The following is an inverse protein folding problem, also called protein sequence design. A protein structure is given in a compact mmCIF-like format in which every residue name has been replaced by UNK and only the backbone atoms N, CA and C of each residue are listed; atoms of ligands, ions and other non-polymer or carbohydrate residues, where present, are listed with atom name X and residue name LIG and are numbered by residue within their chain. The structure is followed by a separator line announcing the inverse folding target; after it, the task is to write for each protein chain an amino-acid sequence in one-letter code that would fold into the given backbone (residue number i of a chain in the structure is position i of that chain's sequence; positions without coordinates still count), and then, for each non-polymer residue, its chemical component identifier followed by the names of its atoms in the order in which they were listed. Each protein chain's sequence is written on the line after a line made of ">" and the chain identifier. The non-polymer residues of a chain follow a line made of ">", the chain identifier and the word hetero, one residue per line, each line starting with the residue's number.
data_IF_702475017503
#
_entry.id   IF_702475017503
#
_cell.length_a   1.000
_cell.length_b   1.000
_cell.length_c   1.000
_cell.angle_alpha   90.00
_cell.angle_beta   90.00
_cell.angle_gamma   90.00
#
_symmetry.space_group_name_H-M   'P 1'
#
loop_
_entity.id
_entity.type
_entity.pdbx_description
1 polymer ?
#
# COMPACT_ATOMS: atom_id res chain seq x y z
N UNK A 1 -5.93 16.63 -12.48
CA UNK A 1 -4.94 17.30 -11.37
C UNK A 1 -4.09 16.30 -10.45
N UNK A 2 -4.24 15.51 -10.45
CA UNK A 2 -3.05 14.63 -10.00
C UNK A 2 -1.79 14.24 -10.81
N UNK A 3 -2.17 13.76 -11.96
CA UNK A 3 -1.05 13.61 -12.87
C UNK A 3 0.09 14.96 -13.00
N UNK A 4 -0.62 15.71 -13.49
CA UNK A 4 0.07 16.96 -13.30
C UNK A 4 1.16 17.37 -12.69
N UNK A 5 0.59 17.41 -11.04
CA UNK A 5 1.13 17.61 -9.88
C UNK A 5 2.69 16.47 -9.58
N UNK A 6 2.10 15.80 -10.08
CA UNK A 6 2.92 14.00 -9.81
C UNK A 6 4.20 14.12 -10.83
N UNK A 7 3.66 14.60 -12.18
CA UNK A 7 4.79 14.95 -13.04
C UNK A 7 6.04 16.39 -12.98
N UNK A 8 5.38 17.19 -12.53
CA UNK A 8 5.98 18.71 -12.12
C UNK A 8 7.12 18.24 -10.95
N UNK A 9 6.27 17.79 -9.91
CA UNK A 9 6.94 17.21 -8.48
C UNK A 9 8.21 16.16 -8.70
N UNK A 10 8.20 15.47 -9.86
CA UNK A 10 9.36 14.44 -9.95
C UNK A 10 9.92 14.94 -10.94
N UNK A 11 9.80 16.13 -11.92
CA UNK A 11 10.62 16.51 -12.84
C UNK A 11 11.34 18.01 -12.30
N UNK A 12 10.66 18.05 -11.28
CA UNK A 12 11.42 19.14 -10.20
C UNK A 12 12.46 18.63 -9.63
N UNK A 13 13.14 17.43 -9.31
CA UNK A 13 13.89 16.97 -8.70
C UNK A 13 15.23 16.81 -9.76
N UNK A 14 16.50 17.77 -9.12
CA UNK A 14 17.89 17.74 -9.39
C UNK A 14 18.22 16.66 -10.46
N UNK A 15 18.11 15.72 -9.47
CA UNK A 15 18.60 14.30 -9.94
C UNK A 15 18.25 13.74 -11.41
N UNK A 16 16.88 13.75 -11.37
CA UNK A 16 15.92 13.28 -12.12
C UNK A 16 16.58 13.76 -13.80
N UNK A 17 17.24 12.48 -14.49
CA UNK A 17 17.27 13.08 -16.28
C UNK A 17 15.93 12.73 -16.82
N UNK A 18 14.86 12.26 -16.77
CA UNK A 18 14.28 11.79 -17.88
C UNK A 18 13.22 11.31 -16.43
N UNK A 19 11.42 12.03 -17.40
CA UNK A 19 10.54 11.27 -16.78
C UNK A 19 9.68 10.78 -17.73
N UNK A 20 9.26 9.60 -17.62
CA UNK A 20 9.00 8.72 -19.22
C UNK A 20 7.42 8.19 -17.94
N UNK A 21 5.82 8.94 -19.05
CA UNK A 21 4.82 8.71 -18.68
C UNK A 21 3.92 7.51 -19.23
N UNK A 22 3.65 6.32 -18.82
CA UNK A 22 3.04 5.50 -19.55
C UNK A 22 1.61 5.55 -19.45
N UNK A 23 1.01 6.10 -20.34
CA UNK A 23 -0.69 6.36 -20.24
C UNK A 23 -1.09 4.98 -21.23
N UNK A 24 -1.70 4.42 -19.86
CA UNK A 24 -2.42 2.90 -20.37
C UNK A 24 -4.13 3.12 -20.27
N UNK A 25 -4.36 3.98 -21.66
CA UNK A 25 -5.56 3.73 -22.04
C UNK A 25 -6.75 4.68 -21.54
N UNK A 26 -6.14 5.87 -20.85
CA UNK A 26 -6.79 6.69 -19.92
C UNK A 26 -7.73 7.47 -20.53
N UNK A 27 -9.36 7.19 -20.22
CA UNK A 27 -10.16 8.10 -21.00
C UNK A 27 -10.76 9.54 -20.34
N UNK A 28 -10.46 9.88 -19.29
CA UNK A 28 -10.12 11.26 -18.91
C UNK A 28 -9.28 12.02 -19.61
N UNK A 29 -9.53 13.16 -18.92
CA UNK A 29 -8.38 14.75 -19.49
C UNK A 29 -6.91 13.91 -19.69
N UNK A 30 -6.15 13.18 -18.82
CA UNK A 30 -5.16 12.63 -18.75
C UNK A 30 -4.01 12.93 -19.73
N UNK A 31 -4.60 12.25 -21.14
CA UNK A 31 -3.64 12.70 -22.17
C UNK A 31 -3.48 14.30 -22.85
N UNK A 32 -4.26 15.26 -22.66
CA UNK A 32 -4.83 16.07 -23.05
C UNK A 32 -3.61 16.99 -22.29
N UNK A 33 -3.61 16.43 -20.58
CA UNK A 33 -2.57 17.17 -19.74
C UNK A 33 -1.41 16.91 -19.87
N UNK A 34 -1.01 15.63 -20.25
CA UNK A 34 0.09 14.87 -20.83
C UNK A 34 0.83 15.64 -22.06
N UNK A 35 0.10 16.25 -23.10
CA UNK A 35 0.78 16.69 -24.21
C UNK A 35 0.82 18.15 -23.90
N UNK A 36 0.36 19.17 -23.26
CA UNK A 36 0.32 20.51 -22.38
C UNK A 36 2.06 20.56 -21.95
N UNK A 37 2.26 19.20 -20.41
CA UNK A 37 3.02 19.37 -19.97
C UNK A 37 4.38 19.11 -20.80
N UNK A 38 4.45 18.21 -21.94
CA UNK A 38 5.36 17.64 -22.54
C UNK A 38 5.87 19.42 -23.55
N UNK A 39 5.10 19.74 -23.75
CA UNK A 39 5.38 21.34 -24.37
C UNK A 39 6.42 22.18 -23.15
N UNK A 40 6.36 21.50 -22.15
CA UNK A 40 6.91 22.45 -20.86
C UNK A 40 8.18 22.42 -20.34
N UNK A 41 7.85 20.75 -19.99
CA UNK A 41 9.03 19.90 -19.71
C UNK A 41 9.97 18.80 -20.70
N UNK A 42 11.11 19.52 -20.83
CA UNK A 42 11.49 19.06 -21.81
C UNK A 42 12.00 17.58 -21.92
N UNK A 43 12.20 16.87 -20.66
CA UNK A 43 12.84 15.64 -20.16
C UNK A 43 11.42 14.65 -19.88
N UNK A 44 10.62 15.33 -20.20
CA UNK A 44 9.05 14.62 -20.15
C UNK A 44 9.08 13.44 -21.52
N UNK A 45 9.27 12.38 -21.25
CA UNK A 45 8.56 11.14 -22.50
C UNK A 45 6.89 11.05 -22.32
N UNK A 46 6.22 11.33 -23.06
CA UNK A 46 5.47 10.10 -23.44
C UNK A 46 4.42 9.02 -23.87
N UNK A 47 4.56 8.03 -23.27
CA UNK A 47 4.45 6.26 -23.81
C UNK A 47 2.70 6.30 -24.04
N UNK A 48 2.01 5.66 -25.25
CA UNK A 48 0.83 5.12 -25.41
C UNK A 48 0.55 3.60 -25.26
N UNK A 49 -0.10 3.15 -23.90
CA UNK A 49 -0.18 1.72 -24.51
C UNK A 49 -1.23 1.17 -24.88
N UNK A 50 -1.01 0.34 -26.22
CA UNK A 50 -2.34 0.15 -27.52
C UNK A 50 -3.05 -0.97 -27.46
N UNK A 51 -2.58 -1.86 -26.35
CA UNK A 51 -3.04 -2.92 -26.42
C UNK A 51 -2.70 -3.51 -24.94
N UNK A 52 -2.65 -4.35 -24.07
CA UNK A 52 -2.81 -4.50 -23.08
C UNK A 52 -2.45 -6.77 -22.95
N UNK A 53 -1.17 -7.14 -23.18
CA UNK A 53 -0.97 -8.96 -23.21
C UNK A 53 -1.42 -9.49 -22.28
N UNK A 54 -1.84 -10.50 -23.07
CA UNK A 54 -2.51 -11.61 -22.35
C UNK A 54 -1.50 -12.32 -20.87
N UNK A 55 -2.18 -12.14 -19.66
CA UNK A 55 -1.21 -12.51 -18.23
C UNK A 55 -0.72 -11.18 -17.59
N UNK A 56 -1.15 -10.22 -18.14
CA UNK A 56 -0.47 -8.65 -17.76
C UNK A 56 -1.72 -8.07 -16.26
N UNK A 57 -1.06 -7.58 -15.27
CA UNK A 57 -1.58 -6.61 -15.07
C UNK A 57 -1.43 -5.37 -15.13
N UNK A 58 -2.24 -4.10 -16.15
CA UNK A 58 -1.90 -3.08 -16.56
C UNK A 58 -0.99 -2.59 -16.21
N UNK A 59 -1.03 -1.63 -14.92
CA UNK A 59 0.06 -1.04 -13.58
C UNK A 59 1.41 -1.69 -14.51
N UNK A 60 1.92 -3.16 -13.99
CA UNK A 60 2.83 -3.56 -14.23
C UNK A 60 3.41 -3.18 -15.41
N UNK A 61 2.53 -3.65 -16.80
CA UNK A 61 3.20 -3.71 -18.40
C UNK A 61 3.65 -2.39 -18.75
N UNK A 62 2.63 -1.37 -18.30
CA UNK A 62 2.73 0.21 -18.05
C UNK A 62 4.66 0.35 -17.46
N UNK A 63 4.64 0.14 -16.46
CA UNK A 63 5.90 0.26 -15.77
C UNK A 63 7.12 -0.97 -16.48
N UNK A 64 6.69 -1.78 -17.01
CA UNK A 64 7.53 -3.08 -17.93
C UNK A 64 8.16 -1.68 -18.91
N UNK A 65 6.83 -1.02 -19.99
CA UNK A 65 7.38 -0.41 -21.46
C UNK A 65 8.29 0.80 -20.77
N UNK A 66 8.22 1.53 -19.82
CA UNK A 66 8.60 2.86 -19.38
C UNK A 66 10.13 2.19 -18.67
N UNK A 67 10.52 1.52 -18.06
CA UNK A 67 11.55 0.47 -17.95
C UNK A 67 11.95 0.27 -19.44
N UNK A 68 11.61 -0.60 -19.75
CA UNK A 68 12.09 -0.79 -21.19
C UNK A 68 13.02 0.58 -21.88
N UNK A 69 12.62 1.64 -22.18
CA UNK A 69 12.87 2.95 -23.19
C UNK A 69 13.92 3.82 -21.71
N UNK A 70 14.00 3.62 -20.31
CA UNK A 70 14.61 4.04 -20.01
C UNK A 70 16.41 4.20 -19.85
N UNK A 71 17.06 5.24 -20.10
CA UNK A 71 18.20 5.02 -19.44
C UNK A 71 19.20 5.32 -18.20
N UNK A 72 18.41 6.06 -17.45
CA UNK A 72 19.04 6.44 -16.24
C UNK A 72 19.73 4.67 -15.30
N UNK A 73 20.57 5.23 -14.99
CA UNK A 73 21.18 4.06 -14.09
C UNK A 73 20.22 3.52 -13.00
N UNK A 74 19.45 4.28 -12.64
CA UNK A 74 18.26 4.11 -11.47
C UNK A 74 17.12 4.14 -12.12
N UNK A 75 16.24 3.51 -11.85
CA UNK A 75 14.90 3.50 -12.04
C UNK A 75 14.35 4.08 -10.99
N UNK A 76 13.11 4.66 -11.05
CA UNK A 76 12.21 5.24 -9.92
C UNK A 76 10.69 5.04 -10.65
N UNK A 77 10.02 4.27 -10.12
CA UNK A 77 9.10 4.01 -10.25
C UNK A 77 8.22 4.43 -9.11
N UNK A 78 7.02 5.47 -9.40
CA UNK A 78 5.91 6.53 -8.85
C UNK A 78 4.42 5.80 -9.31
N UNK A 79 3.30 6.49 -8.43
CA UNK A 79 2.23 6.57 -9.25
C UNK A 79 1.80 7.36 -9.16
N UNK A 80 0.83 7.64 -10.18
CA UNK A 80 0.25 8.83 -10.93
C UNK A 80 -0.28 9.85 -9.81
N UNK A 81 -0.65 9.68 -8.62
CA UNK A 81 -1.20 10.32 -7.68
C UNK A 81 -0.58 10.87 -6.46
N UNK A 82 0.95 10.28 -6.52
CA UNK A 82 2.06 10.57 -5.71
C UNK A 82 2.64 11.87 -6.19
N UNK A 83 2.83 12.19 -5.20
CA UNK A 83 3.37 13.81 -5.52
C UNK A 83 5.26 13.69 -4.48
N UNK A 84 6.25 14.38 -4.76
CA UNK A 84 7.83 14.24 -4.74
C UNK A 84 8.05 15.54 -3.85
N UNK A 85 8.56 15.64 -2.76
CA UNK A 85 8.79 16.71 -2.28
C UNK A 85 10.20 17.34 -2.80
N UNK A 86 10.56 18.25 -2.22
CA UNK A 86 12.20 19.08 -2.72
C UNK A 86 12.86 17.66 -2.18
N UNK A 87 14.23 17.40 -3.08
CA UNK A 87 15.26 16.52 -2.37
C UNK A 87 14.73 14.84 -1.74
N UNK A 88 13.57 14.74 -2.09
CA UNK A 88 13.01 13.32 -2.40
C UNK A 88 14.03 12.52 -2.82
N UNK A 89 14.42 12.80 -4.25
CA UNK A 89 15.77 11.70 -4.94
C UNK A 89 16.55 11.76 -4.31
N UNK A 90 17.09 12.98 -3.72
CA UNK A 90 18.71 13.00 -3.44
C UNK A 90 18.42 11.69 -2.21
N UNK A 91 17.39 12.12 -1.41
CA UNK A 91 17.44 11.45 0.12
C UNK A 91 17.25 9.81 -0.08
N UNK A 92 16.97 9.77 -1.40
CA UNK A 92 16.54 8.01 -1.86
C UNK A 92 17.76 7.25 -2.10
N UNK A 93 19.08 8.23 -3.06
CA UNK A 93 19.76 7.83 -3.30
C UNK A 93 21.13 7.77 -2.59
N UNK A 94 21.15 8.95 -1.50
CA UNK A 94 21.75 9.14 0.34
C UNK A 94 21.77 7.33 1.33
N UNK A 95 20.34 7.21 0.98
CA UNK A 95 20.03 6.01 1.97
C UNK A 95 20.01 4.75 0.65
N UNK A 96 20.20 4.59 0.03
CA UNK A 96 20.73 3.27 -1.34
C UNK A 96 22.68 3.40 -0.52
N UNK A 97 23.04 4.47 -0.46
CA UNK A 97 24.45 4.63 -0.27
C UNK A 97 25.07 4.00 1.06
N UNK A 98 24.27 4.98 1.67
CA UNK A 98 24.31 4.77 3.47
C UNK A 98 24.08 3.13 3.91
N UNK A 99 22.71 2.51 3.35
CA UNK A 99 22.48 1.38 3.47
C UNK A 99 22.91 0.03 2.46
N UNK A 100 23.52 0.41 1.48
CA UNK A 100 24.38 -0.64 0.67
C UNK A 100 22.87 -1.43 0.06
N UNK A 101 21.70 -0.62 -0.21
CA UNK A 101 20.85 -0.92 -0.73
C UNK A 101 20.45 -0.94 -2.28
N UNK A 102 20.57 -1.60 -2.98
CA UNK A 102 20.35 -1.32 -4.62
C UNK A 102 18.43 -1.23 -5.18
N UNK A 103 17.42 -1.78 -4.08
CA UNK A 103 16.61 -0.65 -3.67
C UNK A 103 15.69 0.07 -2.82
N UNK A 104 15.08 1.16 -2.83
CA UNK A 104 14.73 1.64 -1.98
C UNK A 104 13.37 2.02 -2.17
N UNK A 105 12.40 1.92 -1.12
CA UNK A 105 11.11 1.98 -1.27
C UNK A 105 10.99 3.02 0.08
N UNK A 106 9.62 3.54 -0.17
CA UNK A 106 9.06 4.71 1.07
C UNK A 106 7.69 4.17 0.91
N UNK A 107 7.37 4.07 1.98
CA UNK A 107 5.62 4.25 2.26
C UNK A 107 5.18 5.83 1.96
N UNK A 108 4.72 6.37 1.29
CA UNK A 108 4.31 7.54 1.36
C UNK A 108 3.53 8.26 2.49
N UNK A 109 3.46 9.63 2.74
CA UNK A 109 2.50 10.51 4.07
C UNK A 109 1.17 10.32 3.40
N UNK A 110 0.06 10.07 4.15
CA UNK A 110 -1.19 9.67 3.59
C UNK A 110 -1.72 10.42 3.52
N UNK A 111 -2.43 11.60 2.58
CA UNK A 111 -3.28 13.05 2.79
C UNK A 111 -4.92 12.45 2.85
N UNK A 112 -5.20 13.13 3.89
CA UNK A 112 -6.52 12.75 4.42
C UNK A 112 -7.64 13.26 4.93
N UNK A 113 -8.38 14.21 3.77
CA UNK A 113 -9.63 14.95 3.43
C UNK A 113 -10.46 14.41 4.42
N UNK A 114 -11.31 13.27 4.05
CA UNK A 114 -12.58 12.80 4.70
C UNK A 114 -12.51 12.21 5.55
N UNK A 115 -13.97 11.92 6.54
CA UNK A 115 -14.12 10.78 7.70
C UNK A 115 -13.92 9.48 7.36
N UNK A 116 -14.01 8.98 6.10
CA UNK A 116 -13.56 7.86 5.56
C UNK A 116 -12.04 7.30 5.56
N UNK A 117 -11.22 7.83 5.24
CA UNK A 117 -9.97 8.14 4.63
C UNK A 117 -9.38 8.42 5.77
N UNK A 118 -9.91 8.94 6.73
CA UNK A 118 -9.28 9.41 8.49
C UNK A 118 -9.10 8.03 9.56
N UNK A 119 -10.71 7.55 9.28
CA UNK A 119 -10.99 6.17 9.49
C UNK A 119 -10.58 4.79 9.19
N UNK A 120 -10.28 4.91 7.78
CA UNK A 120 -9.79 3.62 7.27
C UNK A 120 -8.08 3.37 6.98
N UNK A 121 -7.84 4.21 6.74
CA UNK A 121 -6.20 4.63 5.67
C UNK A 121 -5.35 4.61 7.09
N UNK A 122 -5.45 4.96 8.59
CA UNK A 122 -4.92 4.84 9.27
C UNK A 122 -4.75 3.39 10.05
N UNK A 123 -5.93 2.65 9.65
CA UNK A 123 -6.27 1.38 10.05
C UNK A 123 -5.49 0.32 9.55
N UNK A 124 -5.43 0.63 8.04
CA UNK A 124 -4.66 -0.10 6.99
C UNK A 124 -3.34 -0.26 7.04
N UNK A 125 -2.91 1.11 7.00
CA UNK A 125 -1.24 1.33 7.43
C UNK A 125 -0.68 1.15 8.81
N UNK A 126 -1.67 0.62 10.17
CA UNK A 126 -1.10 0.33 10.94
C UNK A 126 -0.84 -1.44 10.67
N UNK A 127 -2.03 -1.94 10.44
CA UNK A 127 -1.96 -3.39 9.88
C UNK A 127 -0.81 -3.85 8.95
N UNK A 128 -0.96 -2.98 8.02
CA UNK A 128 0.70 -3.33 7.22
C UNK A 128 2.19 -2.79 8.09
N UNK A 129 2.20 -1.97 8.82
CA UNK A 129 3.31 -1.58 9.34
C UNK A 129 3.55 -2.96 10.32
N UNK A 130 2.66 -3.25 10.61
CA UNK A 130 3.01 -4.97 11.85
C UNK A 130 3.08 -6.01 11.06
N UNK A 131 2.62 -5.98 9.75
CA UNK A 131 2.98 -7.36 8.61
C UNK A 131 4.40 -7.12 8.10
N UNK A 132 5.20 -5.84 7.63
CA UNK A 132 5.81 -5.59 6.87
C UNK A 132 6.68 -4.59 7.62
N UNK A 133 7.23 -5.00 8.41
CA UNK A 133 8.05 -4.71 9.88
C UNK A 133 9.15 -4.48 9.31
N UNK A 134 9.52 -2.70 9.11
CA UNK A 134 10.78 -2.60 8.44
C UNK A 134 12.21 -2.74 9.35
N UNK A 135 11.92 -3.11 10.42
CA UNK A 135 13.50 -4.15 11.25
C UNK A 135 13.60 -5.46 10.28
N UNK A 136 12.35 -6.02 10.11
CA UNK A 136 12.69 -7.37 9.72
C UNK A 136 12.98 -7.44 7.68
N UNK A 137 11.99 -6.56 7.05
CA UNK A 137 12.39 -6.30 5.54
C UNK A 137 13.38 -5.67 5.12
N UNK A 138 13.98 -4.98 6.19
CA UNK A 138 15.99 -4.07 5.98
C UNK A 138 16.88 -5.16 6.37
N UNK A 139 16.30 -6.44 7.33
CA UNK A 139 17.40 -7.67 7.66
C UNK A 139 17.84 -8.38 6.62
N UNK A 140 18.98 -8.20 5.82
CA UNK A 140 19.58 -9.25 4.67
C UNK A 140 19.37 -10.52 5.16
N UNK A 141 19.15 -10.87 6.53
CA UNK A 141 19.42 -12.40 6.61
C UNK A 141 18.43 -12.88 7.02
N UNK A 142 16.66 -12.13 6.43
CA UNK A 142 15.95 -12.49 7.28
C UNK A 142 15.00 -12.61 5.29
N UNK A 143 13.58 -13.44 5.15
CA UNK A 143 13.32 -13.32 4.12
C UNK A 143 12.00 -12.61 3.49
N UNK A 144 12.02 -11.62 4.57
CA UNK A 144 10.78 -10.89 4.22
C UNK A 144 11.32 -9.80 3.53
N UNK A 145 10.01 -9.41 2.55
CA UNK A 145 10.63 -8.31 1.81
C UNK A 145 9.02 -7.70 1.10
N UNK A 146 9.26 -6.23 1.53
CA UNK A 146 8.38 -4.88 0.99
C UNK A 146 8.54 -3.70 0.24
N UNK A 147 7.96 -3.66 -0.64
CA UNK A 147 8.08 -1.93 -1.04
C UNK A 147 6.84 -1.53 -1.51
N UNK A 148 6.74 -0.16 -1.97
CA UNK A 148 5.33 0.41 -2.06
C UNK A 148 5.94 0.93 -3.44
N UNK A 149 4.94 0.24 -4.43
CA UNK A 149 5.12 0.68 -5.70
C UNK A 149 4.85 2.46 -6.04
N UNK A 150 4.32 3.56 -5.07
CA UNK A 150 4.01 4.78 -4.98
C UNK A 150 5.80 5.41 -5.17
N UNK A 151 6.80 4.98 -4.42
CA UNK A 151 7.96 5.26 -4.49
C UNK A 151 8.57 4.19 -4.13
N UNK A 152 9.30 3.65 -5.56
CA UNK A 152 10.70 2.67 -5.73
C UNK A 152 11.53 2.83 -6.81
N UNK A 153 12.81 3.08 -5.70
CA UNK A 153 13.75 3.32 -6.88
C UNK A 153 14.41 1.92 -6.85
N UNK A 154 15.36 1.50 -7.69
CA UNK A 154 15.77 0.25 -8.23
C UNK A 154 17.19 0.46 -9.14
N UNK A 155 17.85 0.02 -9.12
CA UNK A 155 19.33 -0.05 -9.61
C UNK A 155 18.89 -0.45 -11.06
N UNK A 156 19.32 -0.11 -11.95
CA UNK A 156 18.36 -0.71 -13.40
C UNK A 156 19.03 -2.09 -13.80
N UNK A 157 20.57 -2.47 -13.87
CA UNK A 157 21.16 -3.22 -14.04
C UNK A 157 20.50 -4.65 -13.15
N UNK A 158 20.01 -4.28 -11.58
CA UNK A 158 19.52 -5.55 -10.95
C UNK A 158 17.99 -5.46 -11.74
N UNK A 159 17.22 -4.99 -12.05
CA UNK A 159 15.91 -4.96 -12.31
C UNK A 159 15.78 -5.72 -13.41
N UNK A 160 17.07 -5.35 -14.92
CA UNK A 160 16.87 -6.16 -15.29
C UNK A 160 17.00 -7.45 -14.74
N UNK A 161 18.27 -7.78 -14.07
CA UNK A 161 18.84 -9.43 -13.88
C UNK A 161 17.68 -10.21 -12.97
N UNK A 162 16.62 -10.06 -11.89
CA UNK A 162 15.57 -10.01 -11.75
C UNK A 162 14.33 -10.25 -12.90
N UNK A 163 14.27 -9.61 -13.85
CA UNK A 163 13.36 -10.08 -14.65
C UNK A 163 12.43 -9.22 -14.66
N UNK A 164 12.56 -7.81 -14.20
CA UNK A 164 11.52 -6.52 -13.99
C UNK A 164 10.28 -7.01 -13.68
N UNK A 165 9.71 -6.53 -14.18
CA UNK A 165 8.02 -6.43 -14.07
C UNK A 165 7.92 -7.46 -14.88
N UNK A 166 8.03 -7.55 -15.92
CA UNK A 166 7.81 -9.12 -16.77
C UNK A 166 7.50 -10.25 -15.72
N UNK A 167 8.41 -10.63 -14.36
CA UNK A 167 8.43 -11.40 -13.94
C UNK A 167 7.42 -11.78 -12.91
N UNK A 168 7.06 -10.46 -12.57
CA UNK A 168 5.98 -10.67 -11.96
C UNK A 168 4.31 -9.81 -12.46
N UNK A 169 4.50 -9.90 -14.00
CA UNK A 169 3.46 -9.73 -14.88
C UNK A 169 2.14 -9.55 -14.22
N UNK A 170 1.95 -10.72 -14.12
CA UNK A 170 0.08 -11.66 -13.27
C UNK A 170 -0.24 -10.59 -11.65
N UNK A 171 1.20 -10.28 -11.21
CA UNK A 171 0.93 -10.01 -9.51
C UNK A 171 0.20 -8.84 -9.27
N UNK A 172 -0.80 -8.71 -8.31
CA UNK A 172 -1.63 -7.60 -7.90
C UNK A 172 -0.74 -6.66 -6.78
N UNK A 173 0.43 -7.20 -6.49
CA UNK A 173 1.13 -6.65 -4.89
C UNK A 173 2.69 -6.89 -5.99
N UNK A 174 2.51 -6.51 -6.75
CA UNK A 174 3.71 -6.50 -8.34
C UNK A 174 4.81 -5.96 -7.18
N UNK A 175 5.10 -4.55 -6.38
CA UNK A 175 6.00 -3.81 -5.93
C UNK A 175 6.58 -4.77 -4.90
N UNK A 176 5.57 -5.46 -3.98
CA UNK A 176 6.30 -6.31 -3.02
C UNK A 176 7.19 -7.88 -3.52
N UNK A 177 6.30 -8.61 -4.66
CA UNK A 177 6.65 -9.54 -5.34
C UNK A 177 8.05 -9.31 -6.00
N UNK A 178 8.12 -7.95 -6.75
CA UNK A 178 9.88 -7.17 -7.43
C UNK A 178 10.43 -7.30 -6.22
N UNK A 179 10.42 -6.59 -4.67
CA UNK A 179 11.04 -6.53 -3.77
C UNK A 179 11.62 -7.92 -3.13
N UNK A 180 10.69 -9.17 -3.13
CA UNK A 180 11.08 -10.25 -3.06
C UNK A 180 11.75 -11.09 -4.00
N UNK A 181 11.96 -10.73 -5.23
CA UNK A 181 12.84 -11.37 -6.26
C UNK A 181 14.46 -10.40 -5.86
N UNK A 182 14.09 -9.71 -5.56
CA UNK A 182 15.72 -8.66 -5.31
C UNK A 182 16.28 -9.37 -4.58
N UNK A 183 15.28 -9.53 -2.87
CA UNK A 183 15.61 -9.96 -1.96
C UNK A 183 16.50 -11.02 -2.30
N UNK A 184 15.60 -12.19 -2.96
CA UNK A 184 16.03 -13.64 -3.22
C UNK A 184 17.07 -14.23 -3.72
N UNK A 185 17.45 -12.95 -4.44
CA UNK A 185 19.34 -12.87 -5.41
C UNK A 185 20.50 -12.41 -4.27
N UNK A 186 19.82 -12.57 -3.33
CA UNK A 186 20.90 -11.86 -2.10
C UNK A 186 21.00 -10.11 -2.32
N UNK A 187 20.81 -9.30 -2.94
CA UNK A 187 20.37 -7.83 -2.95
C UNK A 187 20.06 -7.43 -1.79
N UNK A 188 20.58 -5.91 -1.34
CA UNK A 188 20.14 -5.28 -0.15
C UNK A 188 18.83 -4.58 -0.61
N UNK A 189 18.19 -4.37 0.33
CA UNK A 189 16.64 -3.33 0.08
C UNK A 189 16.70 -2.43 1.41
N UNK A 190 16.04 -1.23 0.97
CA UNK A 190 15.73 -0.70 2.58
C UNK A 190 14.19 -0.06 1.79
N UNK A 191 13.46 -0.21 3.10
CA UNK A 191 12.21 0.25 3.30
C UNK A 191 11.69 0.78 3.99
N UNK A 192 11.03 2.13 3.84
CA UNK A 192 10.76 2.77 5.54
C UNK A 192 9.91 3.93 5.05
N UNK A 193 9.11 4.42 5.81
CA UNK A 193 8.10 5.71 5.78
C UNK A 193 9.00 6.99 5.69
N UNK A 194 9.38 7.73 5.09
CA UNK A 194 10.02 8.89 5.73
C UNK A 194 9.14 10.21 5.64
N UNK A 195 9.14 10.88 6.94
CA UNK A 195 7.86 11.97 6.87
C UNK A 195 9.39 13.27 5.64
N UNK A 196 7.96 14.01 5.13
CA UNK A 196 8.25 14.98 4.26
C UNK A 196 9.31 15.08 3.24
N UNK A 197 8.93 13.59 2.61
CA UNK A 197 9.57 13.56 1.37
C UNK A 197 8.64 13.06 0.08
N UNK A 198 7.68 12.66 0.64
CA UNK A 198 6.56 11.85 -0.46
C UNK A 198 5.30 11.86 0.44
N UNK A 199 4.65 12.39 -0.72
CA UNK A 199 3.30 12.33 -0.21
C UNK A 199 1.81 11.89 -1.54
N UNK A 200 0.70 11.17 -1.07
CA UNK A 200 -0.25 10.94 -1.67
C UNK A 200 -1.58 11.17 -1.14
N UNK A 201 -2.44 11.18 -2.17
CA UNK A 201 -3.70 11.68 -2.05
C UNK A 201 -4.30 10.34 -2.67
N UNK A 202 -4.59 8.71 -2.48
CA UNK A 202 -4.87 7.68 -3.08
C UNK A 202 -6.71 7.89 -3.58
N UNK A 203 -7.34 8.01 -2.40
CA UNK A 203 -8.64 7.96 -2.89
C UNK A 203 -9.11 9.51 -2.89
N UNK A 204 -10.43 9.20 -3.52
CA UNK A 204 -11.22 11.17 -3.61
C UNK A 204 -12.56 10.89 -3.68
N UNK A 205 -13.08 9.48 -3.15
CA UNK A 205 -14.43 9.38 -3.05
C UNK A 205 -14.09 7.78 -2.34
N UNK A 206 -15.53 7.77 -1.75
CA UNK A 206 -15.44 6.51 -0.90
C UNK A 206 -15.40 5.22 -1.53
N UNK A 207 -16.73 5.12 -3.11
CA UNK A 207 -16.52 4.11 -4.11
C UNK A 207 -14.66 3.67 -4.45
N UNK A 208 -13.94 4.75 -4.58
CA UNK A 208 -13.03 4.38 -5.09
C UNK A 208 -11.96 3.65 -3.71
N UNK A 209 -12.10 4.58 -2.64
CA UNK A 209 -11.28 3.83 -1.61
C UNK A 209 -11.55 2.05 -1.13
N UNK A 210 -13.26 1.89 -1.66
CA UNK A 210 -13.71 0.82 -1.31
C UNK A 210 -13.29 0.04 -2.46
N UNK A 211 -13.39 -0.06 -3.49
CA UNK A 211 -12.69 -0.82 -4.82
C UNK A 211 -11.37 -1.03 -4.38
N UNK A 212 -10.67 0.01 -4.05
CA UNK A 212 -8.63 -0.22 -3.97
C UNK A 212 -8.76 -1.10 -2.98
N UNK A 213 -8.88 -1.37 -1.67
CA UNK A 213 -8.85 -1.74 -0.77
C UNK A 213 -9.61 -3.46 -0.88
N UNK A 214 -10.85 -3.88 -1.54
CA UNK A 214 -11.18 -4.67 -1.59
C UNK A 214 -10.48 -5.73 -2.64
N UNK A 215 -10.02 -5.25 -3.37
CA UNK A 215 -8.91 -5.40 -4.36
C UNK A 215 -7.69 -5.85 -3.22
N UNK A 216 -7.22 -5.33 -2.90
CA UNK A 216 -5.42 -5.33 -2.26
C UNK A 216 -5.58 -6.19 -0.59
N UNK A 217 -6.83 -5.81 0.02
CA UNK A 217 -6.89 -6.35 1.60
C UNK A 217 -6.29 -8.01 1.69
N UNK A 218 -6.78 -8.77 0.88
CA UNK A 218 -7.03 -10.26 1.51
C UNK A 218 -5.44 -10.64 0.47
N UNK A 219 -4.95 -10.42 -0.60
CA UNK A 219 -3.70 -10.81 -0.73
C UNK A 219 -2.52 -10.28 0.06
N UNK A 220 -2.86 -8.89 0.54
CA UNK A 220 -1.95 -7.70 1.51
C UNK A 220 -1.72 -8.95 3.05
N UNK A 221 -2.68 -9.49 3.56
CA UNK A 221 -2.93 -10.32 4.63
C UNK A 221 -2.63 -11.72 4.34
N UNK A 222 -1.83 -11.94 3.11
CA UNK A 222 -1.20 -13.49 2.68
C UNK A 222 -2.08 -14.09 2.08
N UNK A 223 -3.47 -14.12 1.69
CA UNK A 223 -3.86 -14.36 0.72
C UNK A 223 -4.48 -16.24 0.85
N UNK A 224 -4.34 -16.82 1.92
CA UNK A 224 -4.66 -17.79 2.50
C UNK A 224 -5.74 -17.78 3.54
N UNK A 225 -6.40 -19.03 3.97
CA UNK A 225 -7.72 -18.57 4.90
C UNK A 225 -6.73 -18.52 6.50
N UNK A 226 -5.77 -19.27 6.72
CA UNK A 226 -4.95 -19.03 8.20
C UNK A 226 -4.53 -17.72 8.23
N UNK A 227 -3.95 -17.31 7.48
CA UNK A 227 -3.96 -15.45 7.45
C UNK A 227 -4.84 -14.49 7.76
N UNK A 228 -5.48 -15.31 7.11
CA UNK A 228 -7.49 -14.48 6.69
C UNK A 228 -8.19 -14.40 8.82
N UNK A 229 -8.08 -15.70 9.20
CA UNK A 229 -8.81 -15.74 10.10
C UNK A 229 -7.91 -15.05 11.34
N UNK A 230 -6.85 -15.14 11.07
CA UNK A 230 -5.74 -14.46 12.32
C UNK A 230 -5.80 -12.93 12.11
N UNK A 231 -6.37 -12.18 11.14
CA UNK A 231 -6.38 -10.97 10.96
C UNK A 231 -7.83 -10.81 11.31
N UNK A 232 -8.54 -11.53 11.30
CA UNK A 232 -9.97 -11.24 11.43
C UNK A 232 -9.77 -11.34 12.92
N UNK A 233 -9.32 -12.02 13.73
CA UNK A 233 -9.45 -12.61 15.45
C UNK A 233 -8.64 -11.01 15.65
N UNK A 234 -7.60 -10.94 15.13
CA UNK A 234 -6.85 -9.40 15.68
C UNK A 234 -7.38 -7.97 15.56
N UNK A 235 -8.63 -8.06 14.60
CA UNK A 235 -9.40 -6.91 14.08
C UNK A 235 -10.74 -6.95 15.03
N UNK A 236 -11.33 -8.00 15.26
CA UNK A 236 -12.44 -7.85 16.20
C UNK A 236 -12.44 -8.59 17.39
N UNK A 237 -11.54 -8.12 18.51
CA UNK A 237 -11.33 -8.53 19.69
C UNK A 237 -12.50 -8.18 20.21
N UNK A 238 -13.18 -7.06 19.56
CA UNK A 238 -14.94 -7.24 20.39
C UNK A 238 -15.73 -8.45 19.92
N UNK A 239 -15.42 -9.07 19.50
CA UNK A 239 -16.27 -9.92 19.20
C UNK A 239 -16.13 -11.51 20.19
N UNK A 240 -14.69 -11.30 20.17
CA UNK A 240 -14.17 -12.32 21.23
C UNK A 240 -14.96 -12.19 23.02
N UNK A 241 -14.37 -10.96 22.69
CA UNK A 241 -15.17 -10.58 24.46
C UNK A 241 -16.63 -10.53 24.40
N UNK A 242 -17.46 -9.71 23.43
CA UNK A 242 -18.76 -10.13 23.14
C UNK A 242 -18.97 -11.72 23.60
N UNK A 243 -18.90 -12.60 22.43
CA UNK A 243 -18.70 -14.18 23.45
C UNK A 243 -18.55 -14.53 24.81
N UNK A 244 -16.99 -14.12 25.09
CA UNK A 244 -16.46 -14.18 26.57
C UNK A 244 -17.84 -14.07 27.33
N UNK A 245 -18.01 -12.14 27.38
CA UNK A 245 -19.38 -11.49 27.90
C UNK A 245 -20.71 -12.14 27.84
N UNK A 246 -21.26 -12.86 26.86
CA UNK A 246 -22.43 -13.53 26.54
C UNK A 246 -21.89 -15.16 26.91
N UNK A 247 -21.24 -15.54 27.56
CA UNK A 247 -21.00 -17.12 28.21
C UNK A 247 -20.55 -16.56 29.84
N UNK A 248 -20.45 -15.35 30.22
CA UNK A 248 -20.39 -14.77 31.36
C UNK A 248 -21.84 -14.81 31.87
N UNK A 249 -22.76 -14.26 30.87
CA UNK A 249 -23.94 -13.81 31.40
C UNK A 249 -24.93 -15.32 31.64
N UNK A 250 -24.48 -15.79 30.83
CA UNK A 250 -25.70 -17.13 30.52
C UNK A 250 -25.17 -17.99 31.80
N UNK A 251 -24.16 -18.15 32.32
CA UNK A 251 -23.40 -19.01 33.14
C UNK A 251 -23.54 -18.26 34.68
N UNK A 252 -23.16 -16.70 34.34
CA UNK A 252 -23.32 -16.09 35.81
C UNK A 252 -24.73 -15.86 36.45
N UNK A 253 -25.32 -15.65 35.41
CA UNK A 253 -26.93 -15.02 35.78
C UNK A 253 -27.70 -15.92 36.34
N UNK A 254 -27.06 -17.45 36.38
CA UNK A 254 -27.41 -18.32 37.47
C UNK A 254 -27.38 -18.11 39.17
N UNK A 255 -26.52 -17.11 39.34
CA UNK A 255 -25.54 -16.94 40.82
C UNK A 255 -25.85 -15.77 41.41
N UNK A 256 -26.43 -14.67 40.98
CA UNK A 256 -26.22 -13.25 40.89
C UNK A 256 -25.89 -12.14 39.83
N UNK A 257 -26.22 -11.29 40.31
CA UNK A 257 -26.02 -9.72 39.14
C UNK A 257 -24.83 -9.74 38.58
N UNK A 258 -23.93 -10.37 37.50
CA UNK A 258 -22.76 -10.18 36.97
C UNK A 258 -22.53 -8.90 35.94
N UNK A 259 -23.81 -7.98 36.02
CA UNK A 259 -23.35 -6.85 35.45
C UNK A 259 -22.25 -5.89 35.40
N UNK A 260 -22.09 -5.50 36.95
CA UNK A 260 -20.57 -4.69 37.60
C UNK A 260 -19.82 -5.37 36.79
N UNK A 261 -19.20 -6.89 37.18
CA UNK A 261 -17.82 -7.13 36.34
C UNK A 261 -17.82 -7.42 35.30
N UNK A 262 -19.15 -7.29 34.61
CA UNK A 262 -19.32 -7.75 33.32
C UNK A 262 -18.87 -6.07 32.43
N UNK A 263 -19.37 -4.48 33.23
CA UNK A 263 -19.31 -3.64 32.75
C UNK A 263 -17.46 -3.34 33.26
N UNK A 264 -17.04 -3.52 34.12
CA UNK A 264 -15.22 -3.57 34.32
C UNK A 264 -15.04 -3.73 32.97
N UNK A 265 -14.50 -5.03 32.50
CA UNK A 265 -14.31 -6.15 32.16
C UNK A 265 -14.13 -5.29 30.19
N UNK A 266 -15.68 -5.00 29.74
CA UNK A 266 -15.58 -3.92 28.56
C UNK A 266 -14.88 -2.67 28.50
N UNK A 267 -14.85 -2.34 29.90
CA UNK A 267 -14.26 -0.86 29.94
C UNK A 267 -12.68 -1.40 29.93
N UNK A 268 -12.48 -2.47 30.34
CA UNK A 268 -10.81 -2.50 30.60
C UNK A 268 -10.39 -2.60 29.44
N UNK A 269 -11.00 -3.78 27.85
CA UNK A 269 -11.33 -4.29 27.18
C UNK A 269 -11.14 -2.63 26.09
N UNK A 270 -12.22 -2.33 26.21
CA UNK A 270 -11.97 -0.71 25.49
C UNK A 270 -10.82 0.63 25.31
N UNK A 271 -10.53 0.14 26.94
CA UNK A 271 -9.61 1.29 27.45
C UNK A 271 -7.97 0.53 26.66
N UNK A 272 -7.87 -0.39 26.62
CA UNK A 272 -6.90 -1.55 25.84
C UNK A 272 -6.22 -1.41 24.86
N UNK A 273 -7.76 -1.87 23.80
CA UNK A 273 -8.15 -1.24 22.66
C UNK A 273 -7.61 -0.16 21.67
N UNK A 274 -8.29 0.51 22.65
CA UNK A 274 -7.56 2.38 22.09
C UNK A 274 -6.41 2.57 22.55
N UNK A 275 -5.76 2.39 23.46
CA UNK A 275 -4.23 2.49 24.00
C UNK A 275 -3.37 1.30 22.65
N UNK A 276 -3.57 0.05 22.17
CA UNK A 276 -2.81 -0.12 21.66
C UNK A 276 -3.36 0.56 20.09
N UNK A 277 -4.07 1.23 19.44
CA UNK A 277 -4.40 2.01 18.54
C UNK A 277 -3.65 3.14 18.89
N UNK A 278 -3.61 3.76 20.13
CA UNK A 278 -3.19 4.84 20.19
C UNK A 278 -1.37 4.42 19.39
N UNK A 279 -1.06 3.81 20.45
CA UNK A 279 0.40 3.33 19.73
C UNK A 279 0.44 3.19 18.43
N UNK A 280 -0.27 2.17 17.27
CA UNK A 280 0.01 2.40 15.94
C UNK A 280 -0.02 4.15 15.52
N UNK A 281 -1.25 4.80 15.87
CA UNK A 281 -0.97 6.31 15.26
C UNK A 281 0.27 6.94 15.65
N UNK A 282 0.74 6.82 16.91
CA UNK A 282 2.21 7.21 16.93
C UNK A 282 3.10 6.69 16.69
N UNK A 283 3.09 5.23 16.79
CA UNK A 283 4.34 4.85 15.75
C UNK A 283 4.24 5.04 14.48
N UNK A 284 3.18 5.12 13.29
CA UNK A 284 3.14 5.43 11.95
C UNK A 284 3.21 6.98 11.58
N UNK A 285 2.94 7.74 13.11
CA UNK A 285 3.42 9.60 12.68
C UNK A 285 1.72 9.90 12.56
N UNK A 286 1.09 9.52 12.59
CA UNK A 286 -0.48 10.04 12.84
C UNK A 286 -0.85 10.64 13.53
N UNK A 287 -1.94 11.87 13.80
CA UNK A 287 -2.35 12.54 14.84
C UNK A 287 -3.24 11.50 15.65
N UNK A 288 -3.03 11.68 17.27
CA UNK A 288 -2.82 11.39 18.04
C UNK A 288 -5.05 11.05 18.12
N UNK A 289 -5.49 12.58 17.61
CA UNK A 289 -6.54 13.04 17.33
C UNK A 289 -7.30 11.85 16.70
N UNK A 290 -6.81 10.91 15.66
CA UNK A 290 -7.40 9.91 15.39
C UNK A 290 -7.55 8.84 15.67
N UNK A 291 -7.82 9.17 17.04
CA UNK A 291 -8.44 7.60 18.16
C UNK A 291 -9.69 7.15 18.05
N UNK A 292 -10.39 8.57 17.65
CA UNK A 292 -12.13 8.38 18.08
C UNK A 292 -12.56 7.81 16.64
N UNK A 293 -11.60 7.52 15.22
CA UNK A 293 -11.91 6.75 14.30
C UNK A 293 -12.04 5.39 14.68
N UNK A 294 -10.92 4.62 15.80
CA UNK A 294 -10.94 3.42 16.21
C UNK A 294 -11.87 2.26 15.22
N UNK A 295 -12.92 2.84 16.38
CA UNK A 295 -14.31 1.79 16.05
C UNK A 295 -14.56 1.79 14.55
N UNK A 296 -14.80 2.94 13.73
CA UNK A 296 -15.15 2.91 12.31
C UNK A 296 -14.16 2.87 11.79
N UNK A 297 -12.77 2.76 11.78
CA UNK A 297 -12.03 2.15 11.03
C UNK A 297 -11.72 0.71 11.54
N UNK A 298 -11.57 -0.07 12.50
CA UNK A 298 -12.09 -1.31 13.05
C UNK A 298 -13.22 -2.29 11.72
N UNK A 299 -14.56 -1.22 11.80
CA UNK A 299 -15.83 -2.17 11.02
C UNK A 299 -15.57 -1.61 9.77
N UNK A 300 -15.37 -0.80 8.87
CA UNK A 300 -14.72 -0.43 7.44
C UNK A 300 -13.79 -1.49 6.81
N UNK A 301 -12.71 -1.48 8.04
CA UNK A 301 -11.90 -2.77 7.64
C UNK A 301 -12.04 -3.81 7.75
N UNK A 302 -12.43 -4.23 8.74
CA UNK A 302 -13.21 -6.02 8.87
C UNK A 302 -14.06 -6.11 7.13
N UNK A 303 -14.96 -5.60 7.31
CA UNK A 303 -16.17 -5.55 6.09
C UNK A 303 -15.24 -5.40 4.71
N UNK A 304 -14.63 -4.40 4.35
CA UNK A 304 -13.34 -4.44 3.42
C UNK A 304 -12.71 -5.72 3.09
N UNK A 305 -12.06 -6.28 4.42
CA UNK A 305 -11.46 -7.46 4.30
C UNK A 305 -12.31 -8.73 4.16
N UNK A 306 -13.72 -9.11 4.28
CA UNK A 306 -14.44 -9.93 4.10
C UNK A 306 -15.16 -10.07 2.52
N UNK A 307 -15.10 -8.50 2.26
CA UNK A 307 -15.46 -8.26 0.83
C UNK A 307 -14.20 -8.31 0.13
N UNK A 308 -13.15 -8.17 0.34
CA UNK A 308 -11.62 -8.42 -0.25
C UNK A 308 -11.62 -10.31 -0.23
N UNK A 309 -11.68 -10.95 0.99
CA UNK A 309 -11.55 -12.31 0.45
C UNK A 309 -12.90 -13.64 -0.53
N UNK A 310 -13.62 -12.66 -0.18
CA UNK A 310 -15.13 -13.09 -1.68
C UNK A 310 -14.90 -13.09 -2.71
N UNK A 311 -14.27 -11.60 -3.26
CA UNK A 311 -13.85 -11.32 -4.60
C UNK A 311 -12.71 -11.96 -4.74
N UNK A 312 -11.72 -12.32 -3.92
CA UNK A 312 -10.28 -13.27 -4.63
C UNK A 312 -10.72 -14.37 -4.26
N UNK A 313 -11.81 -15.03 -3.67
CA UNK A 313 -12.14 -16.57 -3.50
C UNK A 313 -12.83 -17.06 -4.98
N UNK A 314 -13.48 -16.23 -5.40
CA UNK A 314 -14.63 -16.36 -6.95
C UNK A 314 -13.69 -16.08 -7.90
N UNK A 315 -12.46 -15.64 -7.82
CA UNK A 315 -11.50 -15.46 -9.21
C UNK A 315 -12.04 -14.23 -10.05
N UNK A 316 -12.86 -13.42 -9.57
CA UNK A 316 -13.07 -12.19 -10.39
C UNK A 316 -12.44 -10.50 -9.26
N UNK A 317 -11.51 -10.31 -9.77
CA UNK A 317 -11.07 -9.27 -9.43
C UNK A 317 -11.09 -7.93 -10.50
N UNK A 318 -12.17 -7.13 -10.41
CA UNK A 318 -12.35 -5.57 -10.99
C UNK A 318 -11.57 -4.92 -10.54
N UNK A 319 -11.23 -3.79 -11.52
CA UNK A 319 -10.01 -2.78 -11.23
C UNK A 319 -10.05 -1.93 -12.71
N UNK A 320 -10.27 -0.49 -12.48
CA UNK A 320 -10.55 0.53 -13.33
C UNK A 320 -11.23 -0.14 -14.75
N UNK A 321 -12.27 -1.02 -14.86
CA UNK A 321 -13.22 -1.06 -15.69
C UNK A 321 -12.92 -2.66 -16.53
N UNK A 322 -11.01 -3.27 -15.99
CA UNK A 322 -10.68 -4.58 -16.54
C UNK A 322 -10.99 -5.71 -15.34
N UNK A 323 -11.10 -6.55 -15.59
CA UNK A 323 -11.27 -8.12 -14.90
C UNK A 323 -10.13 -8.67 -14.77
N UNK A 324 -9.44 -9.15 -13.66
CA UNK A 324 -8.45 -10.01 -13.40
C UNK A 324 -8.41 -11.12 -13.02
N UNK A 325 -8.24 -12.68 -13.71
CA UNK A 325 -8.46 -14.13 -12.60
C UNK A 325 -7.85 -13.73 -11.41
N UNK A 326 -8.13 -13.69 -10.53
CA UNK A 326 -7.58 -14.12 -9.41
C UNK A 326 -6.70 -15.38 -9.43
N UNK A 327 -5.44 -15.16 -9.26
CA UNK A 327 -4.86 -16.48 -9.46
C UNK A 327 -4.80 -17.16 -8.05
N UNK A 328 -5.04 -18.24 -7.69
CA UNK A 328 -4.72 -18.89 -6.41
C UNK A 328 -3.69 -18.81 -6.13
N UNK A 329 -3.08 -18.80 -5.00
CA UNK A 329 -1.79 -18.99 -4.74
C UNK A 329 -0.60 -19.48 -4.86
#
# INVERSE_FOLDING_TARGET
>A
MSIARAVESVAAQPEIGEVIVVNDQSTDRTRAILTELAGRIPKLKVLEVAELPAGWVGKNYAASIGAGVAAGEWLLFTDADTYHLPGSTRRALADAVDRSAVLVSYSPEQEMETFWERALIPFVYGRLAARFSFARVNDPRRPDAAANGQFLLLLRNVYQAVGGHAAVAGKILEDVALAGLVKQQGYGIYFTAPIGIVRTRMYRSFGAMWQGWTKNLYPLVGGDLKSFSLECAEVFPFLEAGVALGALFFFGGMRGSPLLPMLGLMTGLLFYVHLRYAAVLYRNLYPISYIQYYLPGACLYGAALIASWWKNTRGVVAWKGRTYAARTP
#
